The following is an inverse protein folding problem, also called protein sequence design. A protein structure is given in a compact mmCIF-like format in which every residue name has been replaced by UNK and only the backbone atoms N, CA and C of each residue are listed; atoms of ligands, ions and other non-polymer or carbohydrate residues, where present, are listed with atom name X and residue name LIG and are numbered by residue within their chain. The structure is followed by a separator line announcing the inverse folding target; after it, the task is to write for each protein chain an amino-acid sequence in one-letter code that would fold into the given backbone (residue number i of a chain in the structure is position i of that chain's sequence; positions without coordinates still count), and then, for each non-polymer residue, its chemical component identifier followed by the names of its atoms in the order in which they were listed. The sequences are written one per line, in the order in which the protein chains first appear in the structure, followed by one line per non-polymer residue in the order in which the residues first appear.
data_IF_385918410556
#
_entry.id   IF_385918410556
#
_cell.length_a   1.000
_cell.length_b   1.000
_cell.length_c   1.000
_cell.angle_alpha   90.00
_cell.angle_beta   90.00
_cell.angle_gamma   90.00
#
_symmetry.space_group_name_H-M   'P 1'
#
loop_
_entity.id
_entity.type
_entity.pdbx_description
1 polymer ?
#
# COMPACT_ATOMS: atom_id res chain seq x y z
N UNK A 1 -8.59 -4.32 7.72
CA UNK A 1 -8.54 -2.72 8.31
C UNK A 1 -7.18 -3.00 9.34
N UNK A 2 -6.77 -1.81 9.53
CA UNK A 2 -5.14 -2.03 10.20
C UNK A 2 -5.33 -1.54 11.57
N UNK A 3 -4.89 -2.29 12.37
CA UNK A 3 -5.42 -1.86 13.76
C UNK A 3 -3.45 -1.27 13.95
N UNK A 4 -2.83 -1.08 15.50
CA UNK A 4 -1.60 -0.71 16.19
C UNK A 4 -2.41 -1.72 17.27
N UNK A 5 -1.14 -2.70 17.84
CA UNK A 5 -0.97 -3.11 18.43
C UNK A 5 0.38 -3.16 19.34
N UNK A 6 -0.11 -3.76 20.60
CA UNK A 6 1.24 -4.11 21.09
C UNK A 6 1.44 -5.47 21.32
N UNK A 7 3.30 -5.82 20.73
CA UNK A 7 3.49 -6.98 19.96
C UNK A 7 3.09 -8.13 22.01
N UNK A 8 2.47 -8.96 21.08
CA UNK A 8 3.13 -10.04 22.56
C UNK A 8 4.17 -11.00 22.30
N UNK A 9 5.26 -11.20 23.39
CA UNK A 9 6.19 -12.33 23.25
C UNK A 9 6.15 -13.14 22.99
N UNK A 10 5.49 -13.72 21.77
CA UNK A 10 5.78 -14.76 21.09
C UNK A 10 7.02 -14.64 20.34
N UNK A 11 8.18 -16.00 20.40
CA UNK A 11 9.47 -15.70 20.03
C UNK A 11 9.15 -16.00 18.14
N UNK A 12 9.88 -14.70 17.71
CA UNK A 12 9.90 -14.94 16.18
C UNK A 12 10.78 -16.07 15.65
N UNK A 13 10.09 -17.03 14.62
CA UNK A 13 10.57 -17.67 13.72
C UNK A 13 11.64 -17.12 12.85
N UNK A 14 12.63 -17.52 12.18
CA UNK A 14 13.97 -17.79 11.40
C UNK A 14 13.82 -18.42 10.18
N UNK A 15 13.68 -18.26 9.48
CA UNK A 15 14.27 -19.42 8.13
C UNK A 15 15.30 -20.04 8.30
N UNK A 16 16.29 -19.65 9.13
CA UNK A 16 17.93 -20.03 9.17
C UNK A 16 17.71 -20.99 10.07
N UNK A 17 16.71 -21.18 11.27
CA UNK A 17 16.47 -21.99 12.39
C UNK A 17 15.47 -23.38 11.71
N UNK A 18 14.62 -23.47 10.73
CA UNK A 18 14.32 -23.89 9.80
C UNK A 18 14.89 -25.08 9.23
N UNK A 19 15.68 -24.32 8.13
CA UNK A 19 17.54 -24.98 7.60
C UNK A 19 18.03 -25.34 8.36
N UNK A 20 18.49 -25.06 9.88
CA UNK A 20 19.03 -25.73 10.53
C UNK A 20 18.62 -26.73 10.90
N UNK A 21 17.64 -26.73 11.49
CA UNK A 21 16.52 -28.29 11.67
C UNK A 21 16.73 -29.36 10.67
N UNK A 22 16.63 -29.00 9.40
CA UNK A 22 16.55 -29.87 8.29
C UNK A 22 17.93 -30.53 7.80
N UNK A 23 19.00 -29.80 7.94
CA UNK A 23 20.15 -29.38 6.97
C UNK A 23 20.94 -30.47 7.98
N UNK A 24 20.86 -31.22 8.98
CA UNK A 24 21.41 -32.23 10.05
C UNK A 24 21.23 -34.03 9.41
N UNK A 25 19.72 -33.89 8.66
CA UNK A 25 19.27 -35.44 8.56
C UNK A 25 19.37 -35.72 7.29
N UNK A 26 19.94 -37.08 7.05
CA UNK A 26 19.34 -37.54 5.56
C UNK A 26 17.77 -38.08 5.40
N UNK A 27 17.14 -37.91 6.19
CA UNK A 27 15.72 -37.79 6.17
C UNK A 27 14.94 -37.69 7.81
N UNK A 28 14.14 -36.76 7.59
CA UNK A 28 14.13 -36.07 8.80
C UNK A 28 11.84 -36.23 8.93
N UNK A 29 11.40 -36.62 9.92
CA UNK A 29 9.53 -36.69 10.07
C UNK A 29 9.81 -34.88 10.02
N UNK A 30 8.69 -34.63 9.32
CA UNK A 30 8.21 -33.39 9.31
C UNK A 30 7.48 -32.76 10.64
N UNK A 31 6.74 -33.77 11.69
CA UNK A 31 6.10 -33.57 12.75
C UNK A 31 7.92 -33.31 13.78
N UNK A 32 8.60 -33.97 13.26
CA UNK A 32 9.68 -33.92 14.29
C UNK A 32 10.38 -32.54 13.97
N UNK A 33 10.69 -31.77 12.56
CA UNK A 33 11.55 -30.91 12.54
C UNK A 33 10.45 -29.60 12.91
N UNK A 34 9.12 -29.56 13.12
CA UNK A 34 8.33 -28.56 13.69
C UNK A 34 8.47 -28.65 15.29
N UNK A 35 7.98 -29.57 15.96
CA UNK A 35 8.67 -29.88 17.04
C UNK A 35 9.87 -29.56 17.95
N UNK A 36 10.91 -29.59 17.21
CA UNK A 36 12.24 -28.97 17.27
C UNK A 36 12.41 -27.68 17.27
N UNK A 37 11.76 -26.92 16.20
CA UNK A 37 11.45 -25.89 16.25
C UNK A 37 10.94 -25.00 17.37
N UNK A 38 9.77 -25.47 17.41
CA UNK A 38 9.15 -24.70 19.13
C UNK A 38 9.70 -25.00 19.88
N UNK A 39 10.39 -26.61 20.40
CA UNK A 39 11.41 -26.30 21.32
C UNK A 39 12.70 -25.22 21.07
N UNK A 40 12.91 -25.03 20.24
CA UNK A 40 14.04 -24.00 20.35
C UNK A 40 14.12 -23.00 20.27
N UNK A 41 12.66 -22.29 20.04
CA UNK A 41 12.01 -20.95 20.57
C UNK A 41 11.34 -20.62 21.57
N UNK A 42 10.65 -21.82 22.34
CA UNK A 42 10.07 -22.27 23.41
C UNK A 42 8.71 -21.50 23.52
N UNK A 43 8.63 -21.48 22.19
CA UNK A 43 6.35 -21.68 22.28
C UNK A 43 6.24 -22.15 20.98
N UNK A 44 5.08 -22.95 20.90
CA UNK A 44 4.15 -23.26 20.08
C UNK A 44 4.24 -22.30 18.73
N UNK A 45 3.99 -23.07 17.47
CA UNK A 45 4.12 -22.73 16.35
C UNK A 45 3.37 -22.76 15.39
N UNK A 46 2.54 -21.37 15.33
CA UNK A 46 1.15 -21.77 14.54
C UNK A 46 1.30 -21.62 12.94
N UNK A 47 0.90 -22.48 12.07
CA UNK A 47 1.08 -22.41 10.76
C UNK A 47 1.03 -21.14 9.77
N UNK A 48 0.29 -20.29 10.60
CA UNK A 48 0.45 -18.59 10.23
C UNK A 48 2.00 -18.08 10.27
N UNK A 49 2.73 -18.26 11.37
CA UNK A 49 4.10 -18.13 11.34
C UNK A 49 4.94 -18.76 10.24
N UNK A 50 4.38 -19.60 10.29
CA UNK A 50 5.23 -20.52 8.78
C UNK A 50 4.97 -19.88 7.58
N UNK A 51 3.96 -19.69 7.32
CA UNK A 51 3.44 -19.01 6.53
C UNK A 51 3.90 -17.58 5.92
N UNK A 52 4.94 -16.86 7.43
CA UNK A 52 4.85 -15.73 7.08
C UNK A 52 6.89 -15.96 6.88
N UNK A 53 7.20 -16.58 7.45
CA UNK A 53 8.57 -17.46 6.67
C UNK A 53 8.77 -17.55 5.73
N UNK A 54 7.91 -18.34 4.97
CA UNK A 54 7.95 -18.25 3.90
C UNK A 54 8.14 -17.80 2.46
N UNK A 55 6.82 -16.49 2.96
CA UNK A 55 5.88 -15.52 2.31
C UNK A 55 5.31 -16.58 1.35
N UNK A 56 4.64 -17.35 1.57
CA UNK A 56 3.95 -18.29 1.04
C UNK A 56 1.77 -18.09 1.21
N UNK A 57 1.05 -18.61 0.29
CA UNK A 57 -0.07 -18.55 0.59
C UNK A 57 -0.98 -19.75 0.65
N UNK A 58 0.06 -20.97 1.51
CA UNK A 58 -0.88 -22.46 1.43
C UNK A 58 -1.83 -22.37 2.28
N UNK A 59 -2.22 -23.39 1.90
CA UNK A 59 -4.10 -23.91 2.71
C UNK A 59 -3.52 -25.00 4.24
N UNK A 60 -2.13 -25.77 3.73
CA UNK A 60 -1.68 -26.26 5.23
C UNK A 60 -0.39 -26.01 5.61
N UNK A 61 0.01 -26.72 7.13
CA UNK A 61 1.28 -26.60 7.66
C UNK A 61 2.02 -27.33 6.41
N UNK A 62 1.57 -28.22 6.18
CA UNK A 62 2.77 -29.27 4.86
C UNK A 62 2.44 -28.90 3.87
N UNK A 63 1.09 -27.98 3.35
CA UNK A 63 1.79 -26.96 1.90
C UNK A 63 2.15 -25.89 1.88
N UNK A 64 2.65 -25.60 3.35
CA UNK A 64 3.39 -24.32 4.13
C UNK A 64 5.06 -24.66 3.87
N UNK A 65 5.37 -25.80 3.99
CA UNK A 65 6.60 -26.17 3.87
C UNK A 65 6.95 -27.25 2.51
N UNK A 66 5.98 -27.60 1.83
CA UNK A 66 6.40 -27.78 0.55
C UNK A 66 6.34 -26.59 -0.55
N UNK A 67 5.27 -25.71 -0.27
CA UNK A 67 5.90 -24.81 -1.77
C UNK A 67 6.98 -23.85 -0.85
N UNK A 68 7.09 -23.72 0.31
CA UNK A 68 8.52 -22.73 1.19
C UNK A 68 9.48 -23.43 0.51
N UNK A 69 10.14 -24.77 0.99
CA UNK A 69 10.99 -25.58 0.78
C UNK A 69 11.46 -26.34 -0.78
N UNK A 70 10.91 -26.00 -1.53
CA UNK A 70 10.44 -27.07 -2.74
C UNK A 70 11.46 -27.11 -3.67
N UNK A 71 12.01 -28.18 -4.19
CA UNK A 71 13.18 -28.01 -4.56
C UNK A 71 14.84 -28.25 -4.11
N UNK A 72 14.43 -27.54 -2.74
CA UNK A 72 15.38 -27.58 -1.89
C UNK A 72 15.22 -29.11 -1.31
N UNK A 73 13.94 -29.61 -0.72
CA UNK A 73 13.82 -31.22 -0.14
C UNK A 73 12.67 -31.79 -1.08
N UNK A 74 13.04 -33.01 -1.20
CA UNK A 74 11.98 -34.00 -1.57
C UNK A 74 11.36 -33.65 -0.50
N UNK A 75 9.66 -34.02 -0.47
CA UNK A 75 8.98 -34.57 0.77
C UNK A 75 8.11 -35.66 0.14
N UNK A 76 7.94 -37.01 1.38
CA UNK A 76 7.71 -38.55 0.84
C UNK A 76 6.70 -38.59 1.53
N UNK A 77 5.75 -39.42 1.85
CA UNK A 77 5.21 -39.71 2.32
C UNK A 77 5.90 -40.68 3.40
N UNK A 78 5.54 -40.84 4.84
CA UNK A 78 6.42 -41.48 5.97
C UNK A 78 5.62 -43.19 5.80
N UNK A 79 7.00 -44.05 5.24
CA UNK A 79 5.82 -45.28 4.84
C UNK A 79 5.49 -46.27 6.44
N UNK A 80 5.80 -45.52 7.71
CA UNK A 80 5.46 -46.22 9.08
C UNK A 80 4.45 -45.73 9.22
N UNK A 81 3.87 -44.08 8.88
CA UNK A 81 2.64 -43.42 9.68
C UNK A 81 2.17 -42.21 8.20
N UNK A 82 0.80 -42.86 7.92
CA UNK A 82 0.43 -42.31 6.83
C UNK A 82 0.01 -40.39 7.19
N UNK A 83 0.05 -40.38 7.58
CA UNK A 83 -0.42 -38.74 9.02
C UNK A 83 1.03 -37.86 8.60
N UNK A 84 2.44 -38.30 8.86
CA UNK A 84 3.35 -38.11 8.51
C UNK A 84 3.97 -38.09 7.50
N UNK A 85 5.43 -37.26 7.00
CA UNK A 85 6.15 -36.85 5.95
C UNK A 85 7.51 -36.76 5.92
N UNK A 86 8.16 -37.02 5.52
CA UNK A 86 9.99 -37.06 5.62
C UNK A 86 10.67 -36.29 4.46
N UNK A 87 10.88 -35.15 4.92
CA UNK A 87 11.21 -34.39 4.48
C UNK A 87 12.88 -34.91 4.12
N UNK A 88 13.53 -34.53 3.38
CA UNK A 88 15.00 -35.10 2.68
C UNK A 88 15.30 -33.76 1.67
N UNK A 89 16.71 -33.11 2.11
CA UNK A 89 16.95 -32.26 1.52
C UNK A 89 17.82 -33.19 0.20
N UNK A 90 17.43 -33.01 -0.67
CA UNK A 90 18.30 -33.47 -2.22
C UNK A 90 18.85 -32.87 -2.86
N UNK A 91 18.78 -31.19 -2.84
CA UNK A 91 20.44 -30.92 -3.29
C UNK A 91 20.14 -30.17 -4.57
N UNK A 92 18.68 -29.82 -5.15
CA UNK A 92 18.36 -29.68 -6.64
C UNK A 92 18.77 -27.77 -7.06
N UNK A 93 18.63 -27.22 -5.52
CA UNK A 93 19.14 -26.02 -5.09
C UNK A 93 20.00 -25.70 -4.22
N UNK A 94 20.76 -24.74 -4.12
CA UNK A 94 21.44 -24.15 -3.37
C UNK A 94 20.77 -24.02 -1.91
N UNK A 95 21.05 -23.62 -0.69
CA UNK A 95 20.24 -22.13 0.32
C UNK A 95 20.58 -20.92 0.23
N UNK A 96 21.50 -20.72 -1.34
CA UNK A 96 21.10 -18.77 -1.43
C UNK A 96 20.27 -19.02 -2.72
N UNK A 97 20.13 -19.85 -3.13
CA UNK A 97 18.77 -19.80 -4.37
C UNK A 97 17.12 -20.12 -3.39
N UNK A 98 17.69 -20.73 -2.34
CA UNK A 98 15.94 -21.36 -1.59
C UNK A 98 15.93 -19.25 -1.32
N UNK A 99 16.92 -18.60 -0.07
CA UNK A 99 16.94 -18.02 -0.33
C UNK A 99 16.42 -16.71 -0.86
N UNK A 100 17.08 -16.85 -2.19
CA UNK A 100 16.49 -15.71 -3.18
C UNK A 100 15.02 -15.63 -3.32
N UNK A 101 14.76 -17.23 -3.91
CA UNK A 101 13.36 -17.43 -3.91
C UNK A 101 12.66 -16.90 -2.78
N UNK A 102 12.70 -17.05 -1.47
CA UNK A 102 12.01 -16.19 -0.53
C UNK A 102 12.04 -14.94 -0.95
N UNK A 103 12.74 -13.99 -0.72
CA UNK A 103 13.30 -12.87 -1.08
C UNK A 103 12.58 -12.49 -2.35
N UNK A 104 12.37 -13.11 -3.20
CA UNK A 104 11.31 -12.77 -4.51
C UNK A 104 9.72 -12.49 -4.22
N UNK A 105 9.33 -13.94 -3.68
CA UNK A 105 7.92 -14.04 -2.88
C UNK A 105 7.57 -12.86 -2.07
N UNK A 106 8.18 -12.26 -1.12
CA UNK A 106 8.16 -11.19 -0.09
C UNK A 106 8.25 -10.11 -1.02
N UNK A 107 8.91 -9.52 -1.79
CA UNK A 107 8.97 -8.74 -2.73
C UNK A 107 7.80 -8.62 -3.79
N UNK A 108 7.14 -9.58 -4.31
CA UNK A 108 6.00 -9.99 -5.09
C UNK A 108 4.81 -9.65 -4.18
N UNK A 109 4.56 -10.26 -2.68
CA UNK A 109 3.74 -9.81 -2.08
C UNK A 109 3.92 -8.31 -1.45
N UNK A 110 4.66 -7.79 -1.25
CA UNK A 110 4.89 -6.19 -0.97
C UNK A 110 4.32 -5.44 -2.07
N UNK A 111 4.92 -5.85 -3.53
CA UNK A 111 4.24 -5.17 -4.46
C UNK A 111 2.58 -5.47 -4.54
N UNK A 112 2.32 -6.84 -4.53
CA UNK A 112 0.95 -7.10 -4.60
C UNK A 112 0.02 -6.15 -4.12
N UNK A 113 0.26 -6.23 -2.25
CA UNK A 113 0.03 -5.30 -1.32
C UNK A 113 -0.15 -3.46 -1.67
N UNK A 114 0.83 -2.85 -2.24
CA UNK A 114 1.49 -1.99 -2.98
C UNK A 114 -0.25 -1.44 -3.84
N UNK A 115 -0.43 -2.33 -4.91
CA UNK A 115 -1.04 -1.59 -5.89
C UNK A 115 -1.91 -2.35 -5.63
N UNK A 116 -2.63 -3.08 -4.51
CA UNK A 116 -4.05 -3.38 -3.69
C UNK A 116 -4.47 -2.30 -3.19
N UNK A 117 -3.35 -1.88 -2.69
CA UNK A 117 -3.78 -0.56 -1.64
C UNK A 117 -4.11 1.01 -2.67
N UNK A 118 -2.72 1.13 -3.59
CA UNK A 118 -2.79 2.40 -3.95
C UNK A 118 -3.45 2.65 -5.13
N UNK A 119 -3.71 1.94 -5.77
CA UNK A 119 -4.22 2.32 -7.84
C UNK A 119 -5.83 2.88 -7.75
N UNK A 120 -6.23 2.62 -8.16
CA UNK A 120 -5.56 3.42 -9.40
C UNK A 120 -4.48 4.63 -8.99
N UNK A 121 -3.51 4.83 -9.83
CA UNK A 121 -2.22 5.70 -9.72
C UNK A 121 -1.43 5.77 -10.89
N UNK A 122 -0.80 7.55 -10.91
CA UNK A 122 -0.41 7.28 -12.55
C UNK A 122 1.39 7.02 -12.32
N UNK A 123 1.94 6.21 -13.24
CA UNK A 123 3.12 6.30 -13.42
C UNK A 123 4.43 7.11 -12.75
N UNK A 124 3.91 8.52 -12.93
CA UNK A 124 5.49 9.31 -12.24
C UNK A 124 4.90 9.09 -10.33
N UNK A 125 3.61 8.69 -10.38
CA UNK A 125 3.40 8.59 -8.37
C UNK A 125 3.74 6.84 -8.08
N UNK A 126 3.45 6.42 -9.08
CA UNK A 126 3.76 5.04 -7.87
C UNK A 126 5.21 4.36 -7.72
N UNK A 127 6.10 5.31 -8.64
CA UNK A 127 7.91 5.14 -7.91
C UNK A 127 8.30 5.77 -7.03
N UNK A 128 7.37 7.08 -6.44
CA UNK A 128 7.73 7.32 -5.47
C UNK A 128 7.02 7.15 -4.28
N UNK A 129 5.50 6.68 -4.53
CA UNK A 129 4.96 6.00 -3.50
C UNK A 129 5.25 4.58 -3.32
N UNK A 130 5.95 3.87 -3.75
CA UNK A 130 6.01 2.38 -4.15
C UNK A 130 7.56 2.52 -2.68
N UNK A 131 8.15 3.20 -2.49
CA UNK A 131 9.41 3.57 -1.32
C UNK A 131 8.62 3.23 0.01
N UNK A 132 7.14 3.95 -0.72
CA UNK A 132 6.56 3.74 1.25
C UNK A 132 6.26 1.97 1.49
N UNK A 133 6.38 1.10 0.61
CA UNK A 133 6.09 -0.39 0.55
C UNK A 133 7.37 -0.79 0.51
N UNK A 134 8.92 -0.55 -0.03
CA UNK A 134 9.97 -1.02 -0.48
C UNK A 134 10.94 -0.49 0.14
N UNK A 135 10.96 0.70 0.61
CA UNK A 135 11.87 1.18 1.70
C UNK A 135 12.63 2.34 0.84
N UNK A 136 13.07 1.48 -0.15
CA UNK A 136 13.81 2.31 -1.54
C UNK A 136 13.60 2.66 -2.65
N UNK A 137 13.72 3.75 -3.28
CA UNK A 137 13.40 3.48 -4.73
C UNK A 137 13.69 2.44 -5.79
N UNK A 138 12.91 1.79 -6.11
CA UNK A 138 13.56 0.62 -7.15
C UNK A 138 13.78 0.84 -8.51
N UNK A 139 15.38 0.89 -8.24
CA UNK A 139 15.89 0.43 -9.86
C UNK A 139 15.36 -0.26 -10.56
N UNK A 140 15.87 -0.28 -12.15
CA UNK A 140 15.54 -1.91 -13.02
C UNK A 140 16.35 -2.59 -12.72
N UNK A 141 17.22 -2.32 -12.53
CA UNK A 141 18.05 -4.03 -11.78
C UNK A 141 17.61 -4.63 -10.70
N UNK A 142 17.48 -3.66 -9.76
CA UNK A 142 16.47 -4.28 -8.44
C UNK A 142 15.35 -5.18 -8.49
N UNK A 143 14.43 -4.12 -9.00
CA UNK A 143 13.26 -4.97 -9.65
C UNK A 143 13.13 -6.06 -10.66
N UNK A 144 13.89 -6.03 -11.34
CA UNK A 144 13.92 -7.08 -12.12
C UNK A 144 14.46 -8.57 -10.77
N UNK A 145 15.99 -8.00 -10.66
CA UNK A 145 16.02 -9.10 -9.64
C UNK A 145 15.21 -9.53 -8.76
N UNK A 146 14.06 -8.75 -8.02
CA UNK A 146 13.67 -8.62 -6.70
C UNK A 146 11.92 -9.36 -7.10
N UNK A 147 11.77 -8.90 -8.47
CA UNK A 147 11.04 -9.53 -9.40
C UNK A 147 11.14 -11.22 -10.32
N UNK A 148 12.49 -11.41 -10.49
CA UNK A 148 12.85 -12.53 -10.91
C UNK A 148 12.86 -12.09 -12.92
N UNK A 149 12.57 -11.13 -13.10
CA UNK A 149 12.08 -10.89 -14.82
C UNK A 149 13.24 -10.33 -15.30
N UNK A 150 13.26 -9.91 -16.85
CA UNK A 150 14.12 -9.22 -17.52
C UNK A 150 13.78 -8.29 -17.75
N UNK A 151 12.64 -7.72 -17.90
CA UNK A 151 11.94 -6.55 -18.73
C UNK A 151 12.70 -5.45 -18.92
N UNK A 152 12.42 -4.68 -20.22
CA UNK A 152 13.28 -3.37 -20.48
C UNK A 152 13.01 -2.44 -19.60
N UNK A 153 11.60 -1.92 -18.75
CA UNK A 153 11.34 -0.45 -18.12
C UNK A 153 10.51 -1.16 -16.68
N UNK A 154 10.49 -0.26 -16.06
CA UNK A 154 9.75 -0.58 -14.73
C UNK A 154 8.43 -1.52 -14.36
N UNK A 155 7.74 -0.26 -15.49
CA UNK A 155 6.31 -0.38 -15.50
C UNK A 155 6.16 -2.08 -16.40
N UNK A 156 7.18 -2.49 -17.72
CA UNK A 156 7.19 -4.03 -17.77
C UNK A 156 7.57 -4.77 -17.04
N UNK A 157 8.45 -4.79 -16.09
CA UNK A 157 8.40 -6.00 -15.13
C UNK A 157 7.39 -6.46 -14.47
N UNK A 158 6.38 -4.76 -13.73
CA UNK A 158 5.36 -5.37 -13.03
C UNK A 158 3.95 -5.96 -13.77
N UNK A 159 3.82 -5.65 -15.44
CA UNK A 159 3.52 -6.52 -16.11
C UNK A 159 3.27 -7.66 -16.70
N UNK A 160 4.96 -8.12 -16.32
CA UNK A 160 5.53 -9.09 -16.37
C UNK A 160 4.95 -10.17 -15.21
N UNK A 161 4.95 -9.67 -14.02
CA UNK A 161 4.51 -10.21 -13.04
C UNK A 161 2.66 -10.01 -12.24
N UNK A 162 2.06 -8.83 -12.74
CA UNK A 162 1.22 -8.96 -12.50
C UNK A 162 -0.04 -8.76 -13.47
N UNK A 163 -0.47 -9.89 -14.51
CA UNK A 163 -1.37 -9.63 -15.78
C UNK A 163 -2.82 -8.68 -15.17
N UNK A 164 -3.16 -8.77 -14.31
CA UNK A 164 -4.41 -8.06 -14.27
C UNK A 164 -4.32 -6.63 -14.13
N UNK A 165 -2.91 -6.23 -14.34
CA UNK A 165 -2.90 -5.08 -14.57
C UNK A 165 -3.15 -3.83 -16.01
N UNK A 166 -3.93 -2.88 -16.19
CA UNK A 166 -4.31 -2.46 -17.05
C UNK A 166 -3.51 -0.93 -16.74
N UNK A 167 -3.34 -0.06 -18.17
CA UNK A 167 -2.99 0.51 -18.30
C UNK A 167 -3.59 1.63 -19.15
N UNK A 168 -4.13 2.62 -18.52
CA UNK A 168 -4.77 3.47 -19.60
C UNK A 168 -3.87 4.96 -19.86
N UNK A 169 -3.75 5.20 -20.97
CA UNK A 169 -3.10 6.69 -21.27
C UNK A 169 -4.15 7.50 -21.19
N UNK A 170 -3.59 8.77 -20.39
CA UNK A 170 -4.38 9.95 -19.70
C UNK A 170 -3.40 10.72 -20.82
N UNK A 171 -4.45 11.55 -22.24
CA UNK A 171 -3.73 12.45 -22.54
C UNK A 171 -3.66 13.35 -21.91
N UNK A 172 -4.09 13.79 -20.84
CA UNK A 172 -4.04 14.95 -19.51
C UNK A 172 -2.57 15.74 -19.76
N UNK A 173 -2.27 14.04 -18.71
CA UNK A 173 -0.81 14.05 -17.88
C UNK A 173 0.20 13.45 -19.24
N UNK A 174 0.02 13.29 -20.77
CA UNK A 174 1.08 12.12 -21.13
C UNK A 174 1.44 11.24 -20.76
N UNK A 175 0.84 10.39 -20.07
CA UNK A 175 1.26 9.61 -18.92
C UNK A 175 0.31 8.25 -18.57
N UNK A 176 0.15 6.82 -18.47
CA UNK A 176 0.15 6.17 -17.83
C UNK A 176 -0.98 6.35 -16.32
N UNK A 177 -1.92 5.68 -16.58
CA UNK A 177 -2.89 5.83 -15.14
C UNK A 177 -3.16 4.53 -15.00
N UNK A 178 -2.37 3.47 -14.03
CA UNK A 178 -2.45 2.47 -13.71
C UNK A 178 -3.80 1.88 -13.32
N UNK A 179 -4.36 1.09 -13.28
CA UNK A 179 -5.33 0.05 -12.72
C UNK A 179 -5.02 -1.88 -12.25
N UNK A 180 -5.37 -1.83 -10.45
CA UNK A 180 -5.20 -3.19 -10.42
C UNK A 180 -6.00 -3.20 -8.84
N UNK A 181 -6.50 -4.12 -8.91
CA UNK A 181 -7.17 -5.32 -9.74
C UNK A 181 -8.07 -4.20 -10.62
N UNK A 182 -8.07 -4.63 -12.32
CA UNK A 182 -9.00 -3.71 -13.07
C UNK A 182 -10.00 -3.97 -13.22
N UNK A 183 -10.92 -4.98 -12.43
CA UNK A 183 -12.17 -4.82 -12.33
C UNK A 183 -13.13 -4.30 -11.17
N UNK A 184 -12.34 -3.56 -10.35
CA UNK A 184 -12.71 -2.92 -9.34
C UNK A 184 -11.63 -1.60 -8.71
N UNK A 185 -11.32 -0.19 -9.88
CA UNK A 185 -11.17 0.60 -9.60
C UNK A 185 -11.52 1.34 -8.05
N UNK A 186 -10.61 1.33 -7.31
CA UNK A 186 -10.66 2.48 -6.21
C UNK A 186 -11.27 3.94 -6.79
N UNK A 187 -12.17 4.49 -6.76
CA UNK A 187 -12.32 5.92 -5.99
C UNK A 187 -11.02 6.87 -5.37
N UNK A 188 -9.56 6.88 -6.31
CA UNK A 188 -8.57 7.15 -5.72
C UNK A 188 -8.52 8.87 -5.96
N UNK A 189 -7.89 9.77 -5.68
CA UNK A 189 -7.74 11.23 -6.08
C UNK A 189 -7.21 11.32 -7.84
N UNK A 190 -6.18 10.27 -7.83
CA UNK A 190 -6.26 10.09 -9.38
C UNK A 190 -6.79 9.38 -10.55
N UNK A 191 -7.61 8.79 -9.77
CA UNK A 191 -8.72 8.21 -11.20
C UNK A 191 -10.18 9.23 -10.88
N UNK A 192 -10.25 9.95 -10.01
CA UNK A 192 -11.41 10.72 -9.81
C UNK A 192 -10.95 11.91 -10.64
N UNK A 193 -9.92 12.54 -10.69
CA UNK A 193 -8.87 14.07 -11.75
C UNK A 193 -9.29 12.59 -13.26
N UNK A 194 -8.66 12.00 -13.11
CA UNK A 194 -9.01 11.56 -15.16
C UNK A 194 -10.48 11.04 -15.18
N UNK A 195 -11.33 11.11 -14.31
CA UNK A 195 -12.81 11.03 -14.69
C UNK A 195 -13.38 12.04 -15.04
N UNK A 196 -12.99 13.10 -14.03
CA UNK A 196 -13.26 14.27 -14.44
C UNK A 196 -12.94 15.05 -15.65
N UNK A 197 -11.62 14.74 -16.26
CA UNK A 197 -11.10 15.18 -17.41
C UNK A 197 -11.76 14.35 -18.57
N UNK A 198 -11.96 13.17 -18.17
CA UNK A 198 -13.06 12.13 -19.14
C UNK A 198 -14.24 12.57 -19.37
N UNK A 199 -15.08 13.35 -18.70
CA UNK A 199 -16.66 13.51 -18.61
C UNK A 199 -16.28 14.87 -19.74
N UNK A 200 -15.11 15.67 -19.52
CA UNK A 200 -15.33 16.48 -20.46
C UNK A 200 -14.64 16.27 -21.84
N UNK A 201 -13.96 15.37 -22.23
CA UNK A 201 -13.67 14.76 -23.56
C UNK A 201 -15.01 14.32 -24.12
N UNK A 202 -15.55 13.49 -23.28
CA UNK A 202 -16.74 12.84 -24.17
C UNK A 202 -17.80 14.04 -24.35
N UNK A 203 -17.90 15.13 -24.01
CA UNK A 203 -19.06 15.85 -23.95
C UNK A 203 -18.18 17.55 -25.03
N UNK A 204 -16.86 17.36 -25.09
CA UNK A 204 -16.35 18.42 -25.89
C UNK A 204 -16.04 19.82 -24.99
N UNK A 205 -17.58 20.08 -24.73
CA UNK A 205 -18.12 21.54 -24.04
C UNK A 205 -19.06 21.42 -22.98
N UNK A 206 -18.42 21.25 -21.77
CA UNK A 206 -19.22 21.12 -20.55
C UNK A 206 -19.32 22.14 -19.33
N UNK A 207 -20.24 22.08 -18.92
CA UNK A 207 -20.52 22.99 -17.44
C UNK A 207 -19.73 22.38 -16.35
N UNK A 208 -19.31 23.34 -15.44
CA UNK A 208 -18.54 22.50 -14.46
C UNK A 208 -19.95 21.63 -13.16
N UNK A 209 -21.06 22.61 -12.80
CA UNK A 209 -21.88 21.76 -12.99
C UNK A 209 -22.72 20.66 -12.94
N UNK A 210 -22.09 20.50 -14.50
CA UNK A 210 -22.87 19.22 -15.03
C UNK A 210 -21.80 17.90 -14.96
N UNK A 211 -20.57 18.46 -15.04
CA UNK A 211 -19.30 17.76 -14.28
C UNK A 211 -19.68 17.07 -12.60
N UNK A 212 -19.94 17.55 -12.08
CA UNK A 212 -20.46 17.24 -11.01
C UNK A 212 -21.13 16.32 -10.94
N UNK A 213 -22.65 16.70 -11.31
CA UNK A 213 -23.75 16.13 -11.23
C UNK A 213 -23.58 14.42 -12.24
N UNK A 214 -22.79 14.38 -13.20
CA UNK A 214 -22.11 12.99 -13.69
C UNK A 214 -21.33 12.21 -12.58
N UNK A 215 -20.32 13.06 -12.32
CA UNK A 215 -19.37 12.41 -10.82
C UNK A 215 -20.42 12.06 -9.65
N UNK A 216 -21.34 12.74 -9.15
CA UNK A 216 -22.60 12.05 -8.43
C UNK A 216 -23.28 10.77 -8.99
N UNK A 217 -23.80 10.75 -10.02
CA UNK A 217 -24.32 9.72 -10.96
C UNK A 217 -24.33 8.95 -11.06
N UNK A 218 -22.15 8.65 -11.26
CA UNK A 218 -21.61 7.59 -12.26
C UNK A 218 -20.78 6.80 -10.69
N UNK A 219 -20.27 7.66 -9.97
CA UNK A 219 -19.51 6.97 -9.15
C UNK A 219 -19.41 7.73 -7.45
N UNK A 220 -20.85 8.23 -7.47
CA UNK A 220 -21.40 8.48 -5.88
C UNK A 220 -20.53 10.13 -4.89
N UNK A 221 -19.35 10.50 -6.21
CA UNK A 221 -18.93 11.46 -5.61
C UNK A 221 -19.73 12.82 -5.84
N UNK A 222 -20.26 13.84 -5.06
CA UNK A 222 -20.23 15.02 -4.70
C UNK A 222 -19.11 15.44 -4.48
N UNK A 223 -19.10 16.76 -6.06
CA UNK A 223 -17.89 17.72 -5.86
C UNK A 223 -17.77 18.63 -5.39
N UNK A 224 -17.45 18.82 -4.05
CA UNK A 224 -17.72 20.29 -2.68
C UNK A 224 -16.12 20.13 -3.61
N UNK A 225 -16.47 22.32 -2.66
CA UNK A 225 -14.86 22.66 -2.27
C UNK A 225 -13.71 21.97 -1.57
N UNK A 226 -14.22 20.84 -0.74
CA UNK A 226 -12.74 20.23 0.15
C UNK A 226 -12.66 19.08 -1.46
N UNK A 227 -12.96 18.17 -1.99
CA UNK A 227 -12.59 17.64 -2.83
C UNK A 227 -12.46 17.92 -4.08
N UNK A 228 -12.93 19.14 -4.74
CA UNK A 228 -12.12 19.92 -5.64
C UNK A 228 -10.84 20.75 -5.68
N UNK A 229 -10.35 20.90 -3.92
CA UNK A 229 -9.62 21.63 -3.35
C UNK A 229 -8.29 20.22 -3.73
N UNK A 230 -8.50 19.05 -3.15
CA UNK A 230 -7.89 17.65 -3.22
C UNK A 230 -7.25 17.08 -4.45
N UNK A 231 -8.37 16.98 -5.46
CA UNK A 231 -8.36 16.67 -6.51
C UNK A 231 -7.04 17.77 -7.70
N UNK A 232 -7.33 19.23 -7.33
CA UNK A 232 -6.26 20.24 -7.94
C UNK A 232 -5.41 21.18 -7.41
N UNK A 233 -5.39 20.12 -6.18
CA UNK A 233 -4.17 20.68 -4.89
C UNK A 233 -4.21 22.43 -4.63
N UNK A 234 -5.77 22.72 -4.38
CA UNK A 234 -5.95 23.89 -4.81
C UNK A 234 -5.94 24.41 -2.92
N UNK A 235 -5.74 26.09 -2.45
CA UNK A 235 -5.90 26.57 -1.54
C UNK A 235 -7.28 27.53 -1.59
N UNK A 236 -7.82 27.41 -3.12
CA UNK A 236 -8.85 28.40 -2.88
C UNK A 236 -10.09 28.07 -2.34
N UNK A 237 -10.95 28.56 -1.76
CA UNK A 237 -12.39 28.69 -1.11
C UNK A 237 -13.85 28.13 -1.76
N UNK A 238 -13.42 28.93 -3.10
CA UNK A 238 -14.85 29.16 -3.84
C UNK A 238 -13.94 27.71 -5.26
N UNK A 239 -15.20 27.28 -5.55
CA UNK A 239 -15.62 26.32 -6.81
C UNK A 239 -14.95 26.71 -8.00
N UNK A 240 -15.30 27.82 -8.37
CA UNK A 240 -14.95 28.62 -9.83
C UNK A 240 -13.20 28.62 -9.66
N UNK A 241 -13.04 29.30 -8.47
CA UNK A 241 -11.99 29.80 -8.56
C UNK A 241 -10.33 28.48 -8.35
N UNK A 242 -10.74 27.35 -7.82
CA UNK A 242 -10.24 26.55 -7.11
C UNK A 242 -9.90 25.72 -9.30
N UNK A 243 -10.28 25.80 -9.64
CA UNK A 243 -9.85 25.54 -11.20
C UNK A 243 -9.45 26.48 -12.04
N UNK A 244 -10.43 27.90 -11.79
CA UNK A 244 -10.36 28.81 -12.88
C UNK A 244 -8.63 29.66 -12.34
N UNK A 245 -8.43 29.84 -11.22
CA UNK A 245 -6.83 29.91 -10.88
C UNK A 245 -5.91 29.15 -10.87
N UNK A 246 -6.37 28.12 -10.83
CA UNK A 246 -5.27 26.69 -10.74
C UNK A 246 -3.86 26.82 -11.54
N UNK A 247 -2.63 26.87 -10.83
CA UNK A 247 -0.92 27.21 -11.90
C UNK A 247 -1.06 25.84 -12.34
N UNK A 248 -1.39 24.52 -12.03
CA UNK A 248 -1.64 23.36 -12.89
C UNK A 248 -2.95 22.56 -13.13
N UNK A 249 -3.80 23.70 -13.71
CA UNK A 249 -4.76 22.83 -14.39
C UNK A 249 -4.63 22.97 -15.69
N UNK A 250 -4.65 22.17 -16.86
CA UNK A 250 -3.75 22.04 -17.90
C UNK A 250 -4.80 22.73 -18.89
N UNK A 251 -4.16 24.41 -19.28
CA UNK A 251 -4.80 25.49 -20.32
C UNK A 251 -4.62 25.18 -21.34
N UNK A 252 -3.53 24.67 -21.87
CA UNK A 252 -2.84 23.92 -23.42
C UNK A 252 -4.57 23.04 -23.83
N UNK A 253 -5.05 22.26 -22.79
CA UNK A 253 -5.49 20.73 -23.62
C UNK A 253 -6.78 21.24 -22.97
N UNK A 254 -7.65 22.18 -22.01
CA UNK A 254 -8.96 22.64 -22.21
C UNK A 254 -8.64 24.15 -21.99
N UNK A 255 -9.68 24.70 -22.42
CA UNK A 255 -10.31 26.30 -22.34
C UNK A 255 -11.29 25.98 -21.27
N UNK A 256 -11.32 26.92 -20.14
CA UNK A 256 -12.20 27.50 -18.94
C UNK A 256 -12.36 28.92 -19.66
N UNK A 257 -13.98 29.03 -19.30
CA UNK A 257 -14.41 30.47 -19.29
C UNK A 257 -15.12 30.46 -18.19
N UNK A 258 -16.04 31.82 -17.97
CA UNK A 258 -16.98 32.00 -16.69
C UNK A 258 -18.40 32.45 -17.76
N UNK A 259 -19.52 31.94 -17.16
CA UNK A 259 -20.69 32.45 -17.51
C UNK A 259 -21.44 33.10 -17.26
N UNK A 260 -21.71 34.07 -17.73
CA UNK A 260 -21.52 35.64 -17.08
C UNK A 260 -23.32 35.61 -16.43
N UNK A 261 -24.16 34.86 -16.69
CA UNK A 261 -25.61 34.34 -16.53
C UNK A 261 -25.68 32.93 -15.68
N UNK A 262 -25.03 32.91 -15.20
CA UNK A 262 -24.93 31.19 -13.96
C UNK A 262 -23.22 31.15 -13.43
N UNK A 263 -23.38 31.56 -11.95
CA UNK A 263 -22.11 30.76 -11.24
C UNK A 263 -21.28 29.75 -11.46
N UNK A 264 -20.84 29.44 -12.75
CA UNK A 264 -20.86 28.27 -13.41
C UNK A 264 -19.44 28.61 -13.89
N UNK A 265 -18.87 27.67 -14.48
CA UNK A 265 -17.70 27.69 -15.58
C UNK A 265 -18.25 26.80 -16.85
N UNK A 266 -17.73 27.09 -17.92
CA UNK A 266 -17.52 26.42 -18.71
C UNK A 266 -16.55 25.94 -19.43
N UNK A 267 -16.09 24.56 -19.46
CA UNK A 267 -15.11 24.04 -19.16
C UNK A 267 -14.88 23.07 -20.91
N UNK A 268 -13.90 23.53 -21.77
CA UNK A 268 -14.37 22.38 -23.26
C UNK A 268 -12.69 22.64 -23.76
N UNK A 269 -12.61 21.15 -24.49
CA UNK A 269 -11.39 20.99 -25.30
C UNK A 269 -11.64 22.26 -26.20
N UNK A 270 -9.80 22.62 -26.98
CA UNK A 270 -9.74 23.15 -27.70
C UNK A 270 -10.03 22.96 -29.11
N UNK A 271 -10.71 22.88 -29.98
CA UNK A 271 -10.50 23.10 -31.50
C UNK A 271 -9.66 23.37 -31.93
N UNK A 272 -9.28 23.09 -33.07
CA UNK A 272 -7.97 22.80 -33.52
C UNK A 272 -7.89 24.39 -34.40
N UNK A 273 -6.63 25.35 -34.00
CA UNK A 273 -6.38 26.89 -34.08
C UNK A 273 -5.23 26.70 -33.84
N UNK A 274 -4.37 27.27 -34.33
CA UNK A 274 -3.10 27.31 -34.05
C UNK A 274 -2.68 28.68 -33.01
N UNK A 275 -1.67 28.46 -32.11
CA UNK A 275 -1.55 29.28 -31.13
C UNK A 275 -0.43 30.66 -31.41
N UNK A 276 -0.92 32.00 -31.17
CA UNK A 276 0.08 32.98 -30.89
C UNK A 276 0.63 32.76 -29.68
N UNK A 277 2.28 32.59 -29.79
CA UNK A 277 3.21 33.34 -29.04
C UNK A 277 3.10 33.89 -27.84
N UNK A 278 3.97 33.04 -26.75
CA UNK A 278 4.01 33.40 -25.14
C UNK A 278 5.31 34.77 -24.89
N UNK A 279 5.02 35.77 -24.31
CA UNK A 279 5.95 36.48 -23.44
C UNK A 279 6.65 36.35 -21.79
N UNK A 280 7.72 36.36 -21.38
CA UNK A 280 8.51 35.85 -20.64
C UNK A 280 9.09 36.61 -19.17
N UNK A 281 9.36 36.59 -17.96
CA UNK A 281 10.02 37.31 -17.03
C UNK A 281 10.19 35.67 -15.62
N UNK A 282 10.89 36.22 -14.62
CA UNK A 282 11.71 35.74 -14.18
C UNK A 282 12.39 35.53 -12.63
N UNK A 283 12.62 34.46 -11.73
CA UNK A 283 12.84 34.66 -10.59
C UNK A 283 12.74 35.55 -8.96
N UNK A 284 13.11 35.34 -7.78
CA UNK A 284 14.02 34.54 -7.31
C UNK A 284 14.05 34.27 -5.78
N UNK A 285 14.00 32.58 -5.06
CA UNK A 285 14.54 32.51 -3.84
C UNK A 285 13.31 33.13 -2.40
N UNK A 286 14.01 32.86 -1.35
CA UNK A 286 14.65 31.70 -0.57
C UNK A 286 13.84 31.23 0.92
N UNK A 287 14.65 30.71 1.90
CA UNK A 287 14.31 30.61 3.25
C UNK A 287 15.14 31.00 4.31
N UNK A 288 14.92 30.75 5.42
CA UNK A 288 14.81 29.34 6.81
C UNK A 288 14.00 29.68 7.64
N UNK A 289 14.18 28.15 8.86
CA UNK A 289 13.48 27.83 10.17
C UNK A 289 14.20 27.94 11.09
N UNK A 290 13.96 27.10 12.36
CA UNK A 290 12.32 26.98 12.95
C UNK A 290 12.85 27.35 14.94
N UNK A 291 11.91 26.84 15.90
CA UNK A 291 11.84 25.57 16.43
C UNK A 291 10.75 24.38 16.95
N UNK A 292 10.37 23.71 17.67
CA UNK A 292 11.07 22.82 18.21
C UNK A 292 10.42 21.57 18.45
N UNK A 293 10.53 20.66 19.17
CA UNK A 293 9.44 19.42 19.81
C UNK A 293 9.23 19.06 21.06
N UNK A 294 8.30 18.45 21.02
CA UNK A 294 7.93 17.50 22.39
C UNK A 294 7.33 16.38 21.92
N UNK A 295 7.92 15.15 22.98
CA UNK A 295 7.73 13.64 22.59
C UNK A 295 6.60 12.74 22.85
N UNK A 296 5.65 12.54 21.55
CA UNK A 296 4.48 12.74 21.25
C UNK A 296 3.99 10.93 21.42
N UNK A 297 5.23 9.98 21.28
CA UNK A 297 5.48 8.50 21.58
C UNK A 297 5.36 8.15 23.04
N UNK A 298 5.77 8.85 24.26
CA UNK A 298 5.72 8.13 25.58
C UNK A 298 4.02 8.69 26.29
N UNK A 299 3.50 9.80 25.98
CA UNK A 299 2.29 9.90 25.86
C UNK A 299 1.15 8.91 25.57
N UNK A 300 1.51 8.47 23.83
CA UNK A 300 0.64 7.08 23.46
C UNK A 300 0.81 6.37 24.34
N UNK A 301 2.58 5.33 24.40
CA UNK A 301 2.63 3.98 25.34
C UNK A 301 1.48 4.09 27.30
N UNK A 302 1.56 5.52 27.47
CA UNK A 302 1.50 6.10 28.79
C UNK A 302 -0.36 5.85 28.45
N UNK A 303 -0.82 6.06 27.69
CA UNK A 303 -2.69 5.61 27.10
C UNK A 303 -2.86 4.41 27.00
N UNK A 304 -2.00 4.12 26.39
CA UNK A 304 -2.53 1.92 25.86
C UNK A 304 -2.05 1.07 27.55
N UNK A 305 -1.26 1.91 28.17
CA UNK A 305 -1.09 1.39 29.62
C UNK A 305 -2.16 1.41 30.05
N UNK A 306 -2.86 2.88 30.71
CA UNK A 306 -3.97 2.89 31.37
C UNK A 306 -5.03 2.88 30.90
N UNK A 307 -4.90 2.07 29.46
CA UNK A 307 -6.37 2.08 28.68
C UNK A 307 -6.04 0.51 28.59
N UNK A 308 -5.73 -0.80 29.18
CA UNK A 308 -5.46 -2.17 29.26
C UNK A 308 -4.57 -2.71 28.37
N UNK A 309 -4.25 -2.12 27.28
CA UNK A 309 -3.49 -2.40 26.23
C UNK A 309 -4.14 -2.77 25.07
N UNK A 310 -5.70 -2.10 25.25
CA UNK A 310 -6.60 -2.17 23.99
C UNK A 310 -5.89 -1.69 22.67
N UNK A 311 -5.88 -2.57 21.49
CA UNK A 311 -5.28 -2.15 20.17
C UNK A 311 -6.31 -1.24 19.59
N UNK A 312 -5.31 -0.15 18.87
CA UNK A 312 -6.28 1.15 18.55
C UNK A 312 -6.10 0.80 16.97
N UNK A 313 -7.55 1.34 15.89
CA UNK A 313 -7.15 1.55 14.26
C UNK A 313 -6.41 2.88 14.26
N UNK A 314 -5.94 2.31 12.88
CA UNK A 314 -4.43 3.37 12.43
C UNK A 314 -5.31 5.02 12.35
N UNK A 315 -6.86 4.90 12.38
CA UNK A 315 -7.31 6.25 12.52
C UNK A 315 -7.47 6.60 13.94
N UNK A 316 -7.55 5.65 15.08
CA UNK A 316 -8.01 5.90 16.65
C UNK A 316 -6.33 6.98 16.97
N UNK A 317 -5.73 6.53 16.34
CA UNK A 317 -3.65 6.68 16.53
C UNK A 317 -4.04 8.69 16.44
N UNK A 318 -5.23 9.25 15.49
CA UNK A 318 -5.36 10.82 15.14
C UNK A 318 -6.09 11.08 16.40
N UNK A 319 -6.70 10.32 16.83
CA UNK A 319 -7.34 11.15 18.17
C UNK A 319 -7.27 11.78 19.21
N UNK A 320 -5.29 10.15 19.77
CA UNK A 320 -4.84 10.79 20.32
C UNK A 320 -3.81 11.83 20.08
N UNK A 321 -3.24 11.93 19.29
CA UNK A 321 -2.19 12.42 18.63
C UNK A 321 -2.53 14.16 18.80
N UNK A 322 -3.84 14.26 18.70
CA UNK A 322 -4.48 15.09 18.56
C UNK A 322 -5.09 15.70 20.12
N UNK A 323 -5.03 14.93 21.08
CA UNK A 323 -5.04 15.47 22.22
C UNK A 323 -3.47 16.03 23.06
N UNK A 324 -2.68 16.06 22.42
CA UNK A 324 -1.20 16.89 22.33
C UNK A 324 -0.99 17.98 21.71
N UNK A 325 -2.34 18.31 20.70
CA UNK A 325 -2.08 19.67 20.49
C UNK A 325 -3.35 20.86 20.72
N UNK A 326 -3.04 21.92 21.49
CA UNK A 326 -3.57 22.62 21.92
C UNK A 326 -4.60 23.68 20.89
N UNK A 327 -5.91 23.82 21.34
CA UNK A 327 -7.07 24.08 20.50
C UNK A 327 -6.67 25.14 19.60
N UNK A 328 -7.11 24.87 17.86
CA UNK A 328 -6.71 25.63 16.52
C UNK A 328 -7.57 24.68 15.38
N UNK A 329 -6.57 24.49 14.78
CA UNK A 329 -6.86 23.62 13.57
C UNK A 329 -7.18 22.17 14.12
N UNK A 330 -7.84 21.43 13.24
CA UNK A 330 -8.83 20.37 12.81
C UNK A 330 -7.64 19.85 11.85
N UNK A 331 -7.02 19.21 11.51
CA UNK A 331 -5.87 18.52 10.04
C UNK A 331 -7.27 17.51 9.58
N UNK A 332 -7.56 17.79 8.20
CA UNK A 332 -8.30 16.44 8.11
C UNK A 332 -7.04 15.51 7.29
N UNK A 333 -6.72 14.68 7.81
CA UNK A 333 -5.68 13.13 7.80
C UNK A 333 -7.10 12.60 6.65
N UNK A 334 -6.21 12.02 5.93
CA UNK A 334 -6.65 10.51 4.87
C UNK A 334 -6.26 9.49 6.01
N UNK A 335 -6.72 8.03 5.53
CA UNK A 335 -6.27 6.82 5.81
C UNK A 335 -5.08 6.66 5.67
N UNK A 336 -4.58 6.96 4.00
CA UNK A 336 -2.77 7.16 3.93
C UNK A 336 -2.39 7.82 4.94
N UNK A 337 -2.26 9.07 5.91
CA UNK A 337 -1.46 10.05 6.82
C UNK A 337 -2.32 9.33 8.11
N UNK A 338 -3.33 8.83 8.50
CA UNK A 338 -3.37 8.11 9.46
C UNK A 338 -2.30 6.94 9.58
N UNK A 339 -2.22 6.16 8.45
CA UNK A 339 -1.10 5.08 8.51
C UNK A 339 0.06 5.46 8.26
N UNK A 340 0.75 5.99 7.60
CA UNK A 340 2.02 6.94 7.78
C UNK A 340 2.21 7.41 9.30
N UNK A 341 1.53 8.16 9.68
CA UNK A 341 1.95 8.25 11.05
C UNK A 341 1.62 6.82 12.40
N UNK A 342 1.04 6.08 11.82
CA UNK A 342 1.16 4.67 12.63
C UNK A 342 2.13 3.88 12.72
N UNK A 343 2.32 4.10 11.08
CA UNK A 343 3.97 3.38 10.77
C UNK A 343 5.02 4.10 11.61
N UNK A 344 5.35 5.16 11.25
CA UNK A 344 5.87 6.11 11.92
C UNK A 344 6.53 5.76 13.37
N UNK A 345 5.31 6.06 14.44
CA UNK A 345 5.08 5.92 15.61
C UNK A 345 5.63 4.36 15.92
N UNK A 346 5.10 3.25 15.31
CA UNK A 346 5.44 2.17 15.47
C UNK A 346 6.99 1.79 15.65
N UNK A 347 8.17 2.98 14.14
CA UNK A 347 9.48 2.75 13.99
C UNK A 347 10.06 3.81 15.13
N UNK A 348 9.16 4.53 15.53
CA UNK A 348 9.65 5.09 16.99
C UNK A 348 9.77 4.63 18.15
N UNK A 349 8.94 3.61 17.93
CA UNK A 349 8.68 2.88 19.48
C UNK A 349 9.91 2.04 20.32
N UNK A 350 10.84 1.64 19.57
CA UNK A 350 11.61 0.90 19.74
C UNK A 350 11.19 -0.44 19.95
N UNK A 351 10.12 -0.84 19.19
CA UNK A 351 9.84 -2.29 19.19
C UNK A 351 8.92 -2.83 20.35
N UNK A 352 8.39 -1.52 20.65
CA UNK A 352 7.41 -1.47 21.70
C UNK A 352 5.80 -1.41 21.19
N UNK A 353 5.40 -1.28 19.84
CA UNK A 353 4.42 -1.03 19.37
C UNK A 353 4.31 -1.68 17.91
N UNK A 354 3.59 -2.45 17.25
CA UNK A 354 3.27 -2.90 15.93
C UNK A 354 2.49 -2.62 15.04
N UNK A 355 1.97 -3.20 13.71
CA UNK A 355 0.95 -2.92 13.08
C UNK A 355 0.17 -4.03 12.23
N UNK A 356 -1.22 -4.57 12.55
CA UNK A 356 -1.63 -5.88 12.99
C UNK A 356 -3.01 -5.09 11.53
N UNK A 357 -2.82 -6.14 10.60
CA UNK A 357 -3.78 -6.21 9.76
C UNK A 357 -4.80 -7.31 9.41
N UNK A 358 -5.99 -6.60 9.84
CA UNK A 358 -7.55 -8.19 9.86
C UNK A 358 -7.86 -7.88 8.30
N UNK A 359 -8.03 -8.92 8.13
CA UNK A 359 -8.71 -10.10 6.54
C UNK A 359 -9.67 -10.76 7.11
N UNK A 360 -10.80 -10.37 6.96
CA UNK A 360 -12.27 -11.52 7.24
C UNK A 360 -12.50 -11.51 8.96
N UNK A 361 -13.64 -12.11 8.97
CA UNK A 361 -14.34 -11.85 10.34
C UNK A 361 -15.95 -12.95 10.21
N UNK A 362 -15.30 -13.93 11.15
CA UNK A 362 -16.14 -14.17 12.39
C UNK A 362 -15.50 -15.17 13.46
N UNK A 363 -15.32 -14.55 14.07
CA UNK A 363 -16.27 -14.49 15.61
C UNK A 363 -16.88 -16.42 15.75
N UNK A 364 -15.76 -16.98 16.60
CA UNK A 364 -16.72 -17.84 17.67
C UNK A 364 -16.03 -18.21 19.07
N UNK A 365 -16.21 -18.17 19.83
CA UNK A 365 -15.08 -18.59 20.81
C UNK A 365 -14.44 -17.35 21.84
N UNK A 366 -15.92 -16.43 21.90
CA UNK A 366 -15.65 -15.66 22.93
C UNK A 366 -15.96 -16.39 23.98
N UNK A 367 -16.02 -17.55 24.96
CA UNK A 367 -16.38 -17.77 26.22
C UNK A 367 -15.83 -19.41 27.08
N UNK A 368 -14.58 -19.18 27.46
CA UNK A 368 -13.95 -19.81 28.72
C UNK A 368 -13.36 -18.68 29.30
N UNK A 369 -13.98 -17.92 30.39
CA UNK A 369 -14.56 -17.88 31.51
C UNK A 369 -12.61 -18.43 32.51
N UNK A 370 -12.91 -17.19 33.40
CA UNK A 370 -11.83 -17.57 35.09
C UNK A 370 -11.76 -18.96 35.49
N UNK A 371 -10.58 -19.15 35.75
CA UNK A 371 -10.17 -19.06 37.36
C UNK A 371 -8.84 -18.10 37.03
#
# INVERSE_FOLDING_TARGET
MIFVGMRYEYGDVELEDVLREIGNNVGIRLSVVHRRLEKRIGAPITFAQINEVFHCEASSLFDAYLEGLGDYVTILTDPFDSHDVVVRCDGRISVAELQDRIRRRRAVQRWKAFLLLCCPIYESTLWDQSRLFLDERPTLLTLNRDLGTKAQTGLSALCEVFPDIVLVMDVTQEENLIFYPADRPKLSRDYLYFEFFQIVRRREKVKLSEICREMKLRHGVELDVRILRRLFHSNQSNPLDIIRRNPYFPRDKFHVSNLPSADDLLISVPGLILPPKCTVTKSTQTEPPPPVRTNIVENMIEYLRSSGGISLMATDVQKVMNRSKSKGDTPEYTYGEAFRSAKLMVQMSSGRLEMIAISGVVSDELMTKCD
#
